data_IF_259541268001
#
_entry.id   IF_259541268001
#
_cell.length_a   1.000
_cell.length_b   1.000
_cell.length_c   1.000
_cell.angle_alpha   90.00
_cell.angle_beta   90.00
_cell.angle_gamma   90.00
#
_symmetry.space_group_name_H-M   'P 1'
#
loop_
_entity.id
_entity.type
_entity.pdbx_description
1 polymer ?
#
# COMPACT_ATOMS: atom_id res chain seq x y z
N UNK A 1 -14.57 -2.28 13.12
CA UNK A 1 -13.72 -1.17 13.35
C UNK A 1 -14.33 -0.11 14.35
N UNK A 2 -13.76 -0.52 15.91
CA UNK A 2 -14.35 -0.14 16.72
C UNK A 2 -13.59 1.54 17.05
N UNK A 3 -12.19 1.34 16.81
CA UNK A 3 -11.14 2.72 17.26
C UNK A 3 -11.17 3.36 15.94
N UNK A 4 -11.11 3.08 14.84
CA UNK A 4 -11.61 4.17 13.98
C UNK A 4 -12.80 4.99 13.87
N UNK A 5 -13.48 4.19 14.20
CA UNK A 5 -15.16 4.32 14.67
C UNK A 5 -15.08 6.02 15.63
N UNK A 6 -14.12 5.38 16.61
CA UNK A 6 -14.48 6.41 18.05
C UNK A 6 -13.89 7.44 17.43
N UNK A 7 -12.37 7.22 16.61
CA UNK A 7 -11.23 8.79 16.44
C UNK A 7 -12.87 9.45 15.40
N UNK A 8 -13.31 9.09 14.30
CA UNK A 8 -14.36 10.01 13.58
C UNK A 8 -15.25 9.91 14.63
N UNK A 9 -16.09 9.60 15.81
CA UNK A 9 -17.00 10.19 16.78
C UNK A 9 -16.25 11.27 18.00
N UNK A 10 -14.84 11.22 17.72
CA UNK A 10 -14.54 12.28 18.48
C UNK A 10 -14.08 13.66 17.77
N UNK A 11 -13.60 13.33 16.55
CA UNK A 11 -12.87 14.58 16.06
C UNK A 11 -14.25 15.23 15.32
N UNK A 12 -14.58 14.88 14.65
CA UNK A 12 -16.17 15.16 13.93
C UNK A 12 -15.49 16.36 13.06
N UNK A 13 -16.36 17.48 12.86
CA UNK A 13 -15.53 18.16 12.06
C UNK A 13 -14.67 19.39 12.77
N UNK A 14 -14.10 18.83 13.86
CA UNK A 14 -13.56 19.82 14.68
C UNK A 14 -11.94 19.92 14.18
N UNK A 15 -11.61 21.16 13.37
CA UNK A 15 -10.23 21.27 13.05
C UNK A 15 -9.12 20.78 13.88
N UNK A 16 -9.49 21.63 15.31
CA UNK A 16 -7.92 21.54 16.42
C UNK A 16 -7.85 20.04 16.71
N UNK A 17 -8.88 19.24 16.97
CA UNK A 17 -8.98 17.81 17.23
C UNK A 17 -8.64 16.92 16.03
N UNK A 18 -8.91 17.08 15.05
CA UNK A 18 -8.39 16.97 13.59
C UNK A 18 -6.99 16.82 13.74
N UNK A 19 -6.58 18.08 13.74
CA UNK A 19 -4.84 18.11 14.05
C UNK A 19 -4.25 16.99 15.06
N UNK A 20 -4.85 17.91 15.74
CA UNK A 20 -4.02 16.65 17.42
C UNK A 20 -4.57 15.36 17.32
N UNK A 21 -5.35 14.45 16.64
CA UNK A 21 -4.83 13.28 16.15
C UNK A 21 -4.02 12.87 14.87
N UNK A 22 -3.72 13.65 13.78
CA UNK A 22 -2.90 13.80 12.86
C UNK A 22 -1.32 13.41 13.60
N UNK A 23 -1.48 14.75 14.68
CA UNK A 23 0.02 14.87 14.84
C UNK A 23 0.39 13.87 15.98
N UNK A 24 -0.59 13.56 16.85
CA UNK A 24 -0.28 12.49 18.17
C UNK A 24 -0.21 11.17 17.22
N UNK A 25 -0.72 10.54 16.18
CA UNK A 25 -0.55 9.69 15.13
C UNK A 25 0.48 9.59 14.64
N UNK A 26 1.09 10.57 13.58
CA UNK A 26 2.67 10.76 13.28
C UNK A 26 3.65 10.62 14.48
N UNK A 27 3.02 11.37 15.80
CA UNK A 27 4.42 11.11 16.22
C UNK A 27 4.32 9.29 17.00
N UNK A 28 3.26 8.93 17.36
CA UNK A 28 3.49 7.79 17.80
C UNK A 28 3.91 6.54 16.85
N UNK A 29 3.78 6.17 15.33
CA UNK A 29 4.15 5.72 14.59
C UNK A 29 5.58 5.93 13.87
N UNK A 30 6.16 7.07 13.85
CA UNK A 30 7.60 7.43 13.69
C UNK A 30 8.45 6.84 15.16
N UNK A 31 8.06 7.22 16.23
CA UNK A 31 8.29 6.58 17.41
C UNK A 31 8.55 4.85 17.35
N UNK A 32 7.25 4.45 16.81
CA UNK A 32 7.40 2.95 17.08
C UNK A 32 8.37 2.26 15.69
N UNK A 33 8.19 3.44 14.70
CA UNK A 33 9.23 3.20 13.85
C UNK A 33 10.64 3.00 14.23
N UNK A 34 10.97 3.93 14.60
CA UNK A 34 12.31 3.76 15.25
C UNK A 34 12.95 2.82 16.54
N UNK A 35 11.78 2.27 17.47
CA UNK A 35 11.38 1.52 18.08
C UNK A 35 12.01 0.01 17.29
N UNK A 36 11.18 -0.23 16.04
CA UNK A 36 11.53 -1.63 14.88
C UNK A 36 12.57 -1.30 14.83
N UNK A 37 13.38 -0.10 14.17
CA UNK A 37 14.63 -0.15 13.72
C UNK A 37 15.84 -0.71 14.67
N UNK A 38 15.52 0.05 15.68
CA UNK A 38 16.62 0.01 16.69
C UNK A 38 16.92 -1.49 17.49
N UNK A 39 15.62 -1.99 17.61
CA UNK A 39 15.58 -2.88 18.84
C UNK A 39 15.26 -4.78 17.78
N UNK A 40 14.94 -4.61 16.48
CA UNK A 40 14.79 -5.26 15.57
C UNK A 40 15.44 -5.64 14.53
N UNK A 41 15.51 -4.12 13.45
CA UNK A 41 15.98 -4.18 12.33
C UNK A 41 17.74 -4.32 12.67
N UNK A 42 18.48 -4.05 13.34
CA UNK A 42 19.60 -3.46 13.98
C UNK A 42 19.97 -3.71 15.05
N UNK A 43 18.97 -4.59 15.54
CA UNK A 43 18.95 -4.89 17.58
C UNK A 43 19.07 -6.34 17.80
N UNK A 44 18.96 -6.47 18.66
CA UNK A 44 19.55 -7.78 19.41
C UNK A 44 18.25 -8.73 19.49
N UNK A 45 17.19 -8.20 18.70
CA UNK A 45 15.82 -9.00 18.70
C UNK A 45 15.38 -9.45 16.94
N UNK A 46 16.50 -9.23 16.41
CA UNK A 46 16.78 -9.46 14.47
C UNK A 46 15.76 -10.65 14.42
N UNK A 47 16.10 -12.03 15.18
CA UNK A 47 15.30 -13.32 14.57
C UNK A 47 14.17 -13.52 15.64
N UNK A 48 13.75 -12.74 16.72
CA UNK A 48 13.06 -13.42 17.30
C UNK A 48 11.63 -12.39 16.94
N UNK A 49 11.92 -11.36 17.05
CA UNK A 49 10.78 -9.84 16.56
C UNK A 49 10.75 -9.49 15.46
N UNK A 50 11.59 -10.32 14.35
CA UNK A 50 11.28 -10.11 12.33
C UNK A 50 9.73 -10.09 12.04
N UNK A 51 8.51 -10.35 12.96
CA UNK A 51 7.33 -10.50 12.71
C UNK A 51 6.67 -9.19 13.20
N UNK A 52 6.54 -8.83 14.16
CA UNK A 52 6.30 -7.32 14.67
C UNK A 52 5.69 -6.64 13.83
N UNK A 53 6.26 -6.37 12.59
CA UNK A 53 5.87 -5.52 11.02
C UNK A 53 4.61 -6.03 10.79
N UNK A 54 3.87 -7.34 10.93
CA UNK A 54 3.05 -7.80 10.46
C UNK A 54 1.77 -7.48 11.85
N UNK A 55 2.11 -6.87 12.71
CA UNK A 55 1.11 -6.34 13.51
C UNK A 55 0.27 -5.13 13.31
N UNK A 56 -1.06 -5.13 13.50
CA UNK A 56 -2.14 -4.15 13.28
C UNK A 56 -1.14 -2.38 13.41
N UNK A 57 0.12 -2.10 14.29
CA UNK A 57 0.21 -1.16 14.96
C UNK A 57 0.72 -0.59 13.27
N UNK A 58 1.49 -1.37 12.66
CA UNK A 58 2.25 -1.25 11.03
C UNK A 58 1.55 -0.52 10.15
N UNK A 59 0.11 -0.58 10.17
CA UNK A 59 -0.87 0.37 9.16
C UNK A 59 -1.62 1.33 9.74
N UNK A 60 -1.60 1.43 10.97
CA UNK A 60 -2.15 2.18 11.56
C UNK A 60 -2.17 3.51 11.24
N UNK A 61 -1.24 3.74 10.94
CA UNK A 61 -1.09 5.40 9.70
C UNK A 61 -1.91 5.57 9.15
N UNK A 62 -2.25 4.56 7.94
CA UNK A 62 -3.05 4.67 7.09
C UNK A 62 -4.42 4.81 7.52
N UNK A 63 -4.91 4.33 8.51
CA UNK A 63 -5.88 3.80 8.78
C UNK A 63 -6.85 5.09 9.28
N UNK A 64 -5.74 6.23 10.38
CA UNK A 64 -6.03 7.18 10.58
C UNK A 64 -6.39 8.32 9.77
N UNK A 65 -5.23 8.34 8.89
CA UNK A 65 -5.32 9.48 8.10
C UNK A 65 -6.55 9.31 7.15
N UNK A 66 -6.90 8.37 6.60
CA UNK A 66 -7.97 7.60 5.74
C UNK A 66 -9.33 8.28 6.17
N UNK A 67 -9.68 8.09 7.50
CA UNK A 67 -10.46 8.57 8.50
C UNK A 67 -10.47 9.95 7.97
N UNK A 68 -9.39 11.10 8.87
CA UNK A 68 -9.61 12.05 8.53
C UNK A 68 -9.70 12.98 7.28
N UNK A 69 -9.18 12.01 6.42
CA UNK A 69 -9.61 12.69 4.66
C UNK A 69 -10.91 12.92 4.75
N UNK A 70 -11.68 11.53 5.20
CA UNK A 70 -13.12 11.36 5.22
C UNK A 70 -13.54 12.30 5.85
N UNK A 71 -13.44 12.38 6.83
CA UNK A 71 -14.09 13.67 8.26
C UNK A 71 -13.78 15.06 7.58
N UNK A 72 -12.88 15.01 6.92
CA UNK A 72 -12.02 16.66 6.05
C UNK A 72 -12.09 17.01 5.25
N UNK A 73 -13.10 15.78 4.10
CA UNK A 73 -13.82 15.82 2.96
C UNK A 73 -13.58 16.90 2.30
N UNK A 74 -14.14 18.20 2.11
CA UNK A 74 -14.56 19.34 1.43
C UNK A 74 -12.99 19.61 1.60
N UNK A 75 -12.45 19.75 2.42
CA UNK A 75 -10.85 20.41 2.73
C UNK A 75 -9.62 19.59 1.93
N UNK A 76 -9.85 18.15 2.30
CA UNK A 76 -9.24 16.90 1.40
C UNK A 76 -9.35 17.54 -0.10
N UNK A 77 -10.60 17.19 -0.73
CA UNK A 77 -10.69 17.06 -2.35
C UNK A 77 -10.09 18.63 -2.37
N UNK A 78 -10.23 19.68 -2.10
CA UNK A 78 -10.03 20.94 -2.60
C UNK A 78 -8.05 20.66 -2.48
N UNK A 79 -7.96 20.15 -1.70
CA UNK A 79 -6.15 20.28 -0.96
C UNK A 79 -5.38 19.61 -2.01
N UNK A 80 -5.69 17.93 -2.14
CA UNK A 80 -5.26 17.53 -3.12
C UNK A 80 -5.40 17.15 -4.39
N UNK A 81 -6.67 17.90 -4.66
CA UNK A 81 -6.72 18.71 -6.46
C UNK A 81 -6.16 19.43 -6.59
N UNK A 82 -5.94 20.84 -5.70
CA UNK A 82 -4.67 21.91 -6.26
C UNK A 82 -3.86 22.08 -5.98
N UNK A 83 -2.68 20.78 -5.24
CA UNK A 83 -1.27 20.59 -4.95
C UNK A 83 -0.98 19.22 -5.30
N UNK A 84 -1.84 18.88 -5.88
CA UNK A 84 -1.76 17.28 -6.85
C UNK A 84 0.39 17.10 -6.44
N UNK A 85 0.95 18.49 -7.72
CA UNK A 85 2.10 18.76 -8.19
C UNK A 85 2.72 18.62 -6.72
N UNK A 86 2.20 19.30 -5.43
CA UNK A 86 3.70 18.80 -4.22
C UNK A 86 3.52 17.79 -3.65
N UNK A 87 2.33 17.05 -3.66
CA UNK A 87 2.73 15.42 -3.13
C UNK A 87 3.33 14.74 -4.52
N UNK A 88 3.29 15.14 -5.52
CA UNK A 88 4.36 14.23 -7.07
C UNK A 88 5.91 15.12 -6.46
N UNK A 89 5.94 15.84 -6.06
CA UNK A 89 7.34 15.91 -5.54
C UNK A 89 7.84 15.61 -4.33
N UNK A 90 6.80 15.35 -3.43
CA UNK A 90 6.92 14.22 -1.86
C UNK A 90 7.29 12.89 -2.60
N UNK A 91 6.40 12.57 -3.66
CA UNK A 91 6.15 11.31 -4.16
C UNK A 91 8.20 10.88 -4.76
N UNK A 92 8.06 11.58 -5.71
CA UNK A 92 9.90 11.55 -6.42
C UNK A 92 10.86 11.52 -5.35
N UNK A 93 10.84 12.50 -4.02
CA UNK A 93 11.88 12.69 -3.49
C UNK A 93 12.02 11.53 -2.74
N UNK A 94 10.59 10.94 -1.95
CA UNK A 94 10.47 9.79 -1.41
C UNK A 94 11.11 8.39 -2.21
N UNK A 95 10.97 7.87 -3.43
CA UNK A 95 11.37 7.51 -4.38
C UNK A 95 12.59 7.48 -4.49
N UNK A 96 13.04 8.37 -4.67
CA UNK A 96 14.67 9.04 -4.38
C UNK A 96 15.34 8.12 -3.31
N UNK A 97 15.08 8.99 -2.30
CA UNK A 97 15.24 8.50 -0.86
C UNK A 97 15.84 7.01 -0.73
N UNK A 98 13.96 6.33 -0.93
CA UNK A 98 14.27 4.68 -0.54
C UNK A 98 15.08 4.14 -1.47
N UNK A 99 15.66 4.56 -3.03
CA UNK A 99 16.37 3.89 -3.77
C UNK A 99 18.29 4.33 -3.15
N UNK A 100 18.47 5.60 -2.51
CA UNK A 100 19.25 5.66 -2.59
C UNK A 100 19.61 4.94 -0.82
N UNK A 101 18.62 4.16 -0.36
CA UNK A 101 18.54 3.83 0.93
C UNK A 101 18.63 2.17 0.74
N UNK A 102 18.08 1.57 -0.60
CA UNK A 102 18.62 0.19 -0.59
C UNK A 102 20.26 -0.02 -1.58
N UNK A 103 20.28 1.39 -2.01
CA UNK A 103 21.61 1.11 -2.65
C UNK A 103 22.66 1.23 -1.78
N UNK A 104 22.57 1.87 -0.32
CA UNK A 104 23.48 1.60 0.76
C UNK A 104 23.73 0.17 1.56
N UNK A 105 22.85 -0.39 1.26
CA UNK A 105 22.60 -2.20 1.62
C UNK A 105 23.64 -2.53 1.10
N UNK A 106 24.71 -2.32 -0.32
CA UNK A 106 25.45 -3.02 -0.93
C UNK A 106 24.57 -3.65 -2.10
N UNK A 107 25.24 -4.54 -3.22
CA UNK A 107 24.23 -5.07 -3.90
C UNK A 107 25.58 -6.99 -4.20
N UNK A 108 24.44 -7.99 -4.32
CA UNK A 108 23.18 -7.63 -4.03
C UNK A 108 22.11 -7.07 -3.37
N UNK A 109 21.55 -6.55 -3.28
CA UNK A 109 20.11 -6.20 -2.42
C UNK A 109 19.94 -7.25 -1.55
N UNK A 110 19.98 -7.65 -0.23
CA UNK A 110 19.37 -8.07 0.92
C UNK A 110 17.96 -8.39 0.94
N UNK A 111 17.09 -8.93 0.39
CA UNK A 111 15.66 -8.53 0.62
C UNK A 111 15.39 -8.36 2.18
N UNK A 112 16.32 -9.25 3.25
CA UNK A 112 16.06 -9.04 4.47
C UNK A 112 16.01 -7.67 4.77
N UNK A 113 16.94 -6.96 4.34
CA UNK A 113 17.54 -5.48 4.92
C UNK A 113 16.38 -4.48 4.47
N UNK A 114 15.80 -5.12 2.80
CA UNK A 114 14.52 -4.15 1.90
C UNK A 114 13.41 -4.38 2.91
N UNK A 115 13.22 -3.92 4.53
CA UNK A 115 11.94 -3.88 4.87
C UNK A 115 10.95 -2.90 4.60
N UNK A 116 9.90 -2.74 4.62
CA UNK A 116 9.00 -1.74 3.72
C UNK A 116 8.54 -0.65 5.29
N UNK A 117 9.34 -1.22 6.12
CA UNK A 117 9.14 -0.80 7.70
C UNK A 117 9.70 0.34 8.36
N UNK A 118 10.06 1.21 7.35
CA UNK A 118 10.92 2.76 7.06
C UNK A 118 10.12 3.99 7.25
N UNK A 119 10.94 5.13 7.91
CA UNK A 119 10.24 6.37 7.30
C UNK A 119 10.02 6.90 6.04
N UNK A 120 11.00 6.41 5.10
CA UNK A 120 11.09 6.66 3.79
C UNK A 120 10.01 5.74 2.75
N UNK A 121 9.58 4.34 3.28
CA UNK A 121 9.14 3.79 2.84
C UNK A 121 7.58 4.16 2.69
N UNK A 122 7.29 4.37 4.37
CA UNK A 122 6.01 4.91 4.62
C UNK A 122 5.74 6.52 3.75
N UNK A 123 6.16 7.05 4.10
CA UNK A 123 6.43 8.61 3.29
C UNK A 123 5.57 8.23 1.90
N UNK A 124 6.56 7.51 1.39
CA UNK A 124 6.27 7.38 0.14
C UNK A 124 4.98 6.44 -0.08
N UNK A 125 4.69 5.26 0.53
CA UNK A 125 2.87 4.76 0.86
C UNK A 125 1.92 6.29 1.35
N UNK A 126 2.56 6.86 1.67
CA UNK A 126 1.90 8.37 2.22
C UNK A 126 1.21 9.36 0.67
N UNK A 127 2.27 9.51 -0.13
CA UNK A 127 2.17 10.49 -1.18
C UNK A 127 1.64 9.33 -2.30
N UNK A 128 2.21 7.88 -2.38
CA UNK A 128 0.89 7.09 -3.32
C UNK A 128 -0.49 7.39 -3.22
N UNK A 129 -0.86 6.96 -2.13
CA UNK A 129 -2.41 6.84 -1.59
C UNK A 129 -2.94 8.05 -1.98
N UNK A 130 -2.00 9.27 -1.50
CA UNK A 130 -2.63 10.67 -1.82
C UNK A 130 -2.53 11.16 -3.36
N UNK A 131 -1.56 10.74 -4.39
CA UNK A 131 -1.63 10.65 -5.42
C UNK A 131 -2.95 10.16 -6.48
N UNK A 132 -3.24 8.65 -5.57
CA UNK A 132 -3.88 8.13 -6.52
C UNK A 132 -5.68 7.98 -6.02
N UNK A 133 -5.44 9.19 -5.20
CA UNK A 133 -6.78 10.05 -4.84
C UNK A 133 -6.96 11.32 -5.42
N UNK A 134 -6.01 11.84 -5.62
CA UNK A 134 -6.06 12.80 -6.51
C UNK A 134 -6.56 12.50 -7.98
N UNK A 135 -6.10 11.19 -8.35
CA UNK A 135 -6.08 10.87 -9.64
C UNK A 135 -7.96 9.95 -10.11
N UNK A 136 -8.23 9.41 -8.53
CA UNK A 136 -9.67 8.92 -8.31
C UNK A 136 -10.42 10.10 -8.04
N UNK A 137 -10.70 11.37 -8.01
CA UNK A 137 -11.07 12.60 -7.45
C UNK A 137 -11.27 13.25 -8.83
N UNK A 138 -10.12 13.64 -9.58
CA UNK A 138 -10.08 14.41 -11.08
C UNK A 138 -10.98 13.29 -11.56
N UNK A 139 -10.83 11.93 -12.23
CA UNK A 139 -11.55 11.14 -12.70
C UNK A 139 -13.27 11.26 -12.12
N UNK A 140 -13.59 11.26 -11.11
CA UNK A 140 -15.20 11.64 -10.54
C UNK A 140 -15.27 13.15 -11.33
N UNK A 141 -14.25 13.50 -11.07
CA UNK A 141 -15.00 15.52 -10.98
C UNK A 141 -15.32 15.14 -13.12
N UNK A 142 -14.84 14.56 -13.92
CA UNK A 142 -14.78 14.22 -15.02
C UNK A 142 -16.09 13.05 -15.48
N UNK A 143 -16.77 12.59 -14.62
CA UNK A 143 -18.24 12.14 -14.96
C UNK A 143 -17.59 10.46 -15.38
N UNK A 144 -16.21 10.17 -15.70
CA UNK A 144 -16.36 9.01 -16.62
C UNK A 144 -16.30 7.27 -15.98
N UNK A 145 -17.53 7.09 -16.27
CA UNK A 145 -18.03 5.84 -15.55
C UNK A 145 -17.33 4.59 -15.78
N UNK A 146 -16.75 4.85 -17.20
CA UNK A 146 -16.16 3.53 -17.68
C UNK A 146 -14.69 3.26 -17.08
N UNK A 147 -14.00 4.66 -16.15
CA UNK A 147 -12.69 4.57 -15.58
C UNK A 147 -13.12 3.96 -14.05
N UNK A 148 -14.61 4.49 -13.99
CA UNK A 148 -14.83 4.40 -11.98
C UNK A 148 -15.14 2.71 -12.11
N UNK A 149 -15.64 2.41 -12.73
CA UNK A 149 -16.57 0.92 -12.38
C UNK A 149 -14.67 0.02 -12.79
N UNK A 150 -13.78 -0.13 -13.57
CA UNK A 150 -12.08 -0.87 -13.20
C UNK A 150 -12.00 -0.71 -11.90
N UNK A 151 -12.23 1.02 -11.11
CA UNK A 151 -11.34 0.98 -10.64
C UNK A 151 -12.22 0.36 -9.21
N UNK A 152 -13.62 0.79 -9.05
CA UNK A 152 -13.84 0.23 -8.09
C UNK A 152 -14.14 -1.58 -8.26
N UNK A 153 -13.97 -2.21 -8.92
CA UNK A 153 -13.90 -3.91 -9.50
C UNK A 153 -11.92 -3.98 -9.35
N UNK A 154 -11.17 -3.34 -9.09
CA UNK A 154 -9.76 -3.39 -8.98
C UNK A 154 -9.86 -3.66 -7.49
N UNK A 155 -10.37 -2.74 -6.74
CA UNK A 155 -10.79 -2.80 -5.27
C UNK A 155 -11.24 -3.63 -4.40
N UNK A 156 -12.37 -3.78 -5.07
CA UNK A 156 -13.38 -4.96 -4.85
C UNK A 156 -12.12 -6.26 -4.16
N UNK A 157 -11.55 -6.47 -5.42
CA UNK A 157 -10.65 -7.51 -5.49
C UNK A 157 -9.26 -7.86 -5.04
N UNK A 158 -9.02 -6.62 -4.91
CA UNK A 158 -7.23 -6.06 -4.73
C UNK A 158 -6.63 -6.91 -3.72
N UNK A 159 -7.51 -6.65 -1.94
CA UNK A 159 -7.72 -7.86 -1.20
C UNK A 159 -7.05 -9.52 -1.45
N UNK A 160 -8.43 -10.01 -2.56
CA UNK A 160 -8.71 -11.31 -2.66
C UNK A 160 -7.51 -11.60 -3.82
N UNK A 161 -7.14 -11.09 -4.67
CA UNK A 161 -6.09 -10.55 -5.75
C UNK A 161 -4.41 -10.83 -4.85
N UNK A 162 -4.60 -10.36 -3.95
CA UNK A 162 -3.06 -9.91 -3.19
C UNK A 162 -2.82 -11.83 -2.56
N UNK A 163 -3.79 -12.45 -2.25
CA UNK A 163 -3.02 -13.64 -1.59
C UNK A 163 -2.81 -14.26 -2.87
N UNK A 164 -4.12 -14.39 -4.05
CA UNK A 164 -3.50 -15.30 -5.42
C UNK A 164 -2.16 -15.00 -5.78
N UNK A 165 -1.99 -13.96 -5.66
CA UNK A 165 -0.83 -12.72 -6.38
C UNK A 165 0.90 -14.14 -5.83
N UNK A 166 0.63 -14.06 -4.65
CA UNK A 166 2.00 -15.03 -4.16
C UNK A 166 1.57 -16.36 -4.66
N UNK A 167 0.76 -16.87 -4.77
CA UNK A 167 1.02 -18.02 -5.67
C UNK A 167 0.83 -18.35 -7.11
N UNK A 168 0.44 -17.62 -8.01
CA UNK A 168 0.61 -17.30 -8.97
C UNK A 168 2.16 -16.74 -9.57
N UNK A 169 2.71 -16.13 -8.60
CA UNK A 169 3.91 -15.75 -9.08
C UNK A 169 5.03 -16.72 -9.13
N UNK A 170 4.41 -17.63 -7.70
CA UNK A 170 5.39 -18.87 -7.72
C UNK A 170 5.31 -19.85 -9.05
N UNK A 171 4.14 -20.02 -9.65
CA UNK A 171 3.52 -21.06 -10.62
C UNK A 171 4.20 -20.23 -11.98
N UNK A 172 4.30 -18.78 -12.01
CA UNK A 172 4.84 -18.10 -12.99
C UNK A 172 6.32 -18.78 -12.92
N UNK A 173 6.92 -17.96 -11.97
CA UNK A 173 8.31 -18.19 -12.21
C UNK A 173 9.31 -19.40 -12.06
N UNK A 174 8.42 -20.25 -11.37
CA UNK A 174 9.01 -21.87 -11.98
C UNK A 174 8.37 -22.57 -12.75
N UNK A 175 7.26 -22.33 -12.95
CA UNK A 175 6.22 -23.44 -13.57
C UNK A 175 6.56 -23.32 -15.34
N UNK A 176 6.51 -21.74 -15.73
CA UNK A 176 6.81 -20.98 -16.85
C UNK A 176 8.24 -20.84 -16.72
N UNK A 177 9.54 -21.53 -16.08
CA UNK A 177 10.81 -21.38 -16.34
C UNK A 177 10.77 -19.97 -16.84
N UNK A 178 10.81 -18.91 -15.96
CA UNK A 178 11.19 -18.00 -16.14
C UNK A 178 12.36 -17.43 -15.42
N UNK A 179 12.85 -18.07 -13.91
CA UNK A 179 13.75 -17.92 -13.52
C UNK A 179 15.07 -18.12 -14.51
N UNK A 180 14.99 -19.17 -15.21
CA UNK A 180 15.95 -19.34 -16.47
C UNK A 180 16.11 -18.08 -17.87
N UNK A 181 15.10 -17.09 -18.00
CA UNK A 181 14.91 -16.59 -18.64
C UNK A 181 15.46 -15.27 -18.43
N UNK A 182 15.18 -15.12 -16.72
CA UNK A 182 15.91 -13.97 -15.90
C UNK A 182 17.34 -14.18 -16.59
N UNK A 183 18.18 -15.13 -16.42
CA UNK A 183 19.37 -14.82 -17.07
C UNK A 183 20.14 -14.11 -18.23
N UNK A 184 19.31 -14.24 -19.31
CA UNK A 184 19.00 -13.40 -20.66
C UNK A 184 18.24 -12.23 -20.54
N UNK A 185 17.84 -12.30 -19.66
CA UNK A 185 16.49 -11.10 -20.40
C UNK A 185 15.80 -10.48 -19.12
N UNK A 186 16.47 -9.84 -17.80
CA UNK A 186 15.82 -9.98 -16.67
C UNK A 186 15.15 -8.76 -16.66
N UNK A 187 14.61 -7.73 -17.47
CA UNK A 187 13.78 -6.71 -17.80
C UNK A 187 12.55 -7.25 -18.28
N UNK A 188 12.59 -8.18 -19.38
CA UNK A 188 11.37 -8.73 -20.13
C UNK A 188 10.94 -9.40 -19.13
N UNK A 189 11.41 -9.92 -18.59
CA UNK A 189 11.63 -11.18 -17.63
C UNK A 189 10.66 -11.02 -16.09
N UNK A 190 10.95 -9.44 -15.71
CA UNK A 190 10.43 -9.08 -14.82
C UNK A 190 9.06 -8.75 -14.62
N UNK A 191 8.97 -7.95 -16.13
CA UNK A 191 7.67 -6.84 -16.64
C UNK A 191 6.43 -8.02 -17.00
N UNK A 192 7.42 -9.40 -17.67
CA UNK A 192 6.69 -10.23 -18.35
C UNK A 192 5.69 -10.88 -17.40
N UNK A 193 6.65 -11.80 -15.63
CA UNK A 193 6.33 -12.14 -14.85
C UNK A 193 5.34 -11.51 -14.06
N UNK A 194 5.43 -10.01 -13.89
CA UNK A 194 4.83 -8.99 -13.02
C UNK A 194 3.14 -8.89 -13.67
N UNK A 195 3.30 -9.12 -15.05
CA UNK A 195 2.40 -8.68 -15.86
C UNK A 195 1.12 -9.83 -15.98
N UNK A 196 2.06 -10.89 -16.06
CA UNK A 196 1.33 -12.09 -16.12
C UNK A 196 0.82 -12.74 -14.61
N UNK A 197 1.53 -12.50 -13.76
CA UNK A 197 1.10 -12.71 -12.13
C UNK A 197 0.04 -11.83 -12.00
N UNK A 198 -0.39 -10.36 -12.02
CA UNK A 198 -1.13 -9.81 -12.05
C UNK A 198 -2.65 -9.96 -12.58
N UNK A 199 -2.54 -10.58 -13.87
CA UNK A 199 -3.61 -10.51 -14.63
C UNK A 199 -4.11 -12.09 -13.73
N UNK A 200 -3.45 -13.61 -14.09
CA UNK A 200 -3.85 -14.24 -13.54
C UNK A 200 -4.61 -14.25 -12.02
N UNK A 201 -3.67 -13.34 -11.30
CA UNK A 201 -4.10 -13.16 -9.64
C UNK A 201 -5.53 -12.58 -9.68
N UNK A 202 -6.16 -11.85 -10.50
CA UNK A 202 -7.17 -10.81 -10.95
C UNK A 202 -8.45 -11.56 -11.17
N UNK A 203 -7.88 -12.90 -12.24
CA UNK A 203 -8.68 -13.53 -12.70
C UNK A 203 -9.58 -14.83 -12.02
N UNK A 204 -8.54 -15.33 -11.25
CA UNK A 204 -8.57 -16.30 -10.22
C UNK A 204 -9.47 -16.00 -8.96
N UNK A 205 -8.85 -14.79 -8.81
CA UNK A 205 -9.81 -14.30 -7.70
C UNK A 205 -11.54 -13.74 -8.11
N UNK A 206 -11.61 -13.25 -9.15
CA UNK A 206 -12.86 -13.29 -10.20
C UNK A 206 -13.23 -14.47 -9.79
N UNK A 207 -12.89 -15.31 -11.01
CA UNK A 207 -13.66 -16.56 -10.78
C UNK A 207 -14.17 -17.81 -9.96
N UNK A 208 -12.91 -17.70 -8.74
CA UNK A 208 -13.30 -18.43 -7.14
C UNK A 208 -14.39 -17.77 -6.56
N UNK A 209 -14.46 -16.23 -6.66
CA UNK A 209 -15.77 -15.51 -6.27
C UNK A 209 -17.22 -15.81 -6.78
N UNK A 210 -16.88 -15.94 -8.14
CA UNK A 210 -18.43 -16.21 -9.13
C UNK A 210 -19.00 -17.28 -8.58
N UNK A 211 -17.78 -18.31 -9.06
CA UNK A 211 -18.30 -19.73 -8.60
C UNK A 211 -18.87 -19.92 -7.17
N UNK A 212 -18.14 -19.57 -6.09
CA UNK A 212 -18.59 -19.37 -4.92
C UNK A 212 -19.79 -19.00 -4.93
N UNK A 213 -20.53 -17.45 -5.30
CA UNK A 213 -21.49 -17.29 -5.10
C UNK A 213 -22.52 -17.88 -5.65
N UNK A 214 -22.55 -18.64 -7.19
CA UNK A 214 -23.13 -19.91 -7.71
C UNK A 214 -23.42 -20.87 -6.43
N UNK A 215 -22.34 -21.38 -6.01
CA UNK A 215 -22.36 -22.72 -5.33
C UNK A 215 -22.83 -22.03 -3.40
N UNK A 216 -23.38 -21.03 -3.55
CA UNK A 216 -23.95 -20.63 -2.02
C UNK A 216 -25.52 -20.76 -2.50
N UNK A 217 -25.99 -20.31 -3.84
CA UNK A 217 -27.28 -20.37 -4.09
C UNK A 217 -28.12 -21.69 -4.03
N UNK A 218 -26.94 -22.96 -4.41
CA UNK A 218 -26.96 -24.26 -4.54
C UNK A 218 -27.93 -24.99 -3.71
N UNK A 219 -26.93 -24.39 -2.32
CA UNK A 219 -26.92 -25.20 -0.88
C UNK A 219 -28.09 -24.00 0.36
#
# INVERSE_FOLDING_TARGET
MPIFWGISCFVKQNAKRGIAVAIITFILYFTWLYFYDYYVIHGIHEHDWYLLDRIFISFFIYGVYGILAWQFRDYYDSFVTKFWWLILMVFIGCFIWTNIELQNFGHPINFNNALYYKPSMTLYCLAVIALFSAFCLHQVRKNSQTSLKVFHFLAVYAYRAYLSNVFWNQLVWRGLNMEYHAEFHPILTLFGTWILTWILSFSSAYLLHVWWAKAKQLL
#
